data_IF_191450051697
#
_entry.id   IF_191450051697
#
_cell.length_a   1.000
_cell.length_b   1.000
_cell.length_c   1.000
_cell.angle_alpha   90.00
_cell.angle_beta   90.00
_cell.angle_gamma   90.00
#
_symmetry.space_group_name_H-M   'P 1'
#
loop_
_entity.id
_entity.type
_entity.pdbx_description
1 polymer ?
#
# COMPACT_ATOMS: atom_id res chain seq x y z
N UNK A 1 -13.89 -0.63 0.66
CA UNK A 1 -13.92 -2.13 0.21
C UNK A 1 -12.79 -2.85 -0.99
N UNK A 2 -13.36 -4.22 -0.78
CA UNK A 2 -11.92 -4.65 -0.91
C UNK A 2 -12.47 -5.98 -2.35
N UNK A 3 -11.67 -5.36 -3.46
CA UNK A 3 -12.11 -6.26 -4.50
C UNK A 3 -10.75 -7.03 -5.34
N UNK A 4 -10.89 -8.71 -5.77
CA UNK A 4 -10.07 -9.34 -6.01
C UNK A 4 -9.58 -8.55 -7.31
N UNK A 5 -8.27 -8.18 -7.56
CA UNK A 5 -7.64 -7.55 -8.50
C UNK A 5 -6.50 -8.75 -8.57
N UNK A 6 -6.64 -9.23 -9.89
CA UNK A 6 -5.69 -9.98 -10.55
C UNK A 6 -4.52 -9.78 -11.41
N UNK A 7 -3.80 -8.79 -11.13
CA UNK A 7 -2.60 -8.59 -11.94
C UNK A 7 -1.39 -9.75 -11.97
N UNK A 8 -1.55 -10.52 -10.71
CA UNK A 8 -0.79 -11.86 -10.51
C UNK A 8 -1.18 -13.04 -10.06
N UNK A 9 -2.38 -13.16 -10.95
CA UNK A 9 -3.03 -14.72 -11.24
C UNK A 9 -2.99 -14.97 -9.43
N UNK A 10 -3.08 -14.35 -8.42
CA UNK A 10 -3.27 -14.96 -6.89
C UNK A 10 -4.12 -14.12 -5.98
N UNK A 11 -4.59 -15.34 -5.82
CA UNK A 11 -6.33 -15.38 -5.58
C UNK A 11 -5.58 -14.59 -3.78
N UNK A 12 -4.86 -14.74 -3.30
CA UNK A 12 -4.45 -13.79 -1.99
C UNK A 12 -4.58 -12.38 -2.12
N UNK A 13 -4.62 -11.60 -3.22
CA UNK A 13 -4.34 -10.00 -3.47
C UNK A 13 -5.97 -9.88 -3.42
N UNK A 14 -5.80 -8.66 -2.73
CA UNK A 14 -6.91 -8.02 -2.75
C UNK A 14 -6.63 -6.61 -2.87
N UNK A 15 -7.35 -6.04 -4.04
CA UNK A 15 -7.14 -4.36 -3.88
C UNK A 15 -8.43 -3.41 -3.92
N UNK A 16 -7.72 -2.50 -3.13
CA UNK A 16 -8.89 -1.21 -2.09
C UNK A 16 -8.68 -0.28 -3.83
N UNK A 17 -10.16 0.13 -4.36
CA UNK A 17 -10.14 1.05 -5.30
C UNK A 17 -11.00 1.98 -4.60
N UNK A 18 -10.41 3.29 -5.62
CA UNK A 18 -11.55 4.53 -5.24
C UNK A 18 -12.45 3.99 -6.48
N UNK A 19 -13.85 4.40 -5.74
CA UNK A 19 -14.99 4.19 -6.95
C UNK A 19 -15.28 5.42 -7.96
N UNK A 20 -14.60 6.44 -7.95
CA UNK A 20 -15.00 6.92 -8.83
C UNK A 20 -13.99 7.07 -9.98
N UNK A 21 -12.49 6.56 -10.09
CA UNK A 21 -11.56 6.46 -10.91
C UNK A 21 -11.17 4.79 -11.06
N UNK A 22 -11.34 4.28 -10.02
CA UNK A 22 -10.79 3.08 -10.16
C UNK A 22 -9.37 3.06 -9.90
N UNK A 23 -8.65 3.64 -9.58
CA UNK A 23 -7.47 3.87 -9.24
C UNK A 23 -7.51 3.00 -7.88
N UNK A 24 -6.20 1.89 -7.53
CA UNK A 24 -6.04 1.09 -6.55
C UNK A 24 -5.42 1.76 -5.86
N UNK A 25 -5.82 2.10 -4.70
CA UNK A 25 -4.90 2.93 -3.32
C UNK A 25 -4.11 1.89 -2.37
N UNK A 26 -4.66 0.59 -1.91
CA UNK A 26 -4.14 -0.50 -1.29
C UNK A 26 -4.02 -1.44 -1.86
N UNK A 27 -3.15 -2.53 -1.65
CA UNK A 27 -3.19 -3.83 -2.29
C UNK A 27 -3.05 -4.73 -0.94
N UNK A 28 -3.41 -5.87 -0.90
CA UNK A 28 -3.72 -6.60 0.80
C UNK A 28 -3.27 -7.57 0.23
N UNK A 29 -2.40 -8.47 0.61
CA UNK A 29 -1.94 -9.93 0.10
C UNK A 29 -1.16 -11.01 1.16
N UNK A 30 -0.95 -12.07 1.55
CA UNK A 30 -0.50 -12.65 2.18
C UNK A 30 1.02 -12.68 1.72
N UNK A 31 1.96 -13.10 2.57
CA UNK A 31 3.35 -13.28 1.96
C UNK A 31 4.15 -13.62 3.29
N UNK A 32 4.97 -14.91 3.53
CA UNK A 32 5.50 -15.14 4.51
C UNK A 32 5.36 -15.24 5.42
N UNK A 33 3.86 -15.58 5.75
CA UNK A 33 3.65 -15.58 7.27
C UNK A 33 2.41 -14.48 7.57
N UNK A 34 2.88 -13.33 7.03
CA UNK A 34 2.65 -12.01 7.36
C UNK A 34 1.27 -11.89 6.16
N UNK A 35 0.35 -10.71 6.57
CA UNK A 35 -0.08 -10.11 5.64
C UNK A 35 0.48 -8.89 5.30
N UNK A 36 0.76 -8.39 4.05
CA UNK A 36 1.16 -7.32 3.36
C UNK A 36 0.27 -6.52 3.40
N UNK A 37 0.70 -5.11 2.89
CA UNK A 37 -0.50 -3.96 2.34
C UNK A 37 0.88 -2.94 1.40
N UNK A 38 0.49 -3.15 0.50
CA UNK A 38 1.27 -2.10 -0.51
C UNK A 38 0.75 -0.98 -0.51
N UNK A 39 1.09 0.22 -0.49
CA UNK A 39 0.79 1.54 -1.06
C UNK A 39 1.35 2.72 -1.48
N UNK A 40 0.70 3.27 -2.13
CA UNK A 40 1.67 4.45 -3.14
C UNK A 40 1.71 5.52 -1.91
N UNK A 41 3.16 6.27 -2.24
CA UNK A 41 3.72 7.05 -0.83
C UNK A 41 4.37 8.54 -2.33
N UNK A 42 4.45 9.19 -1.83
CA UNK A 42 5.30 10.52 -2.58
C UNK A 42 6.60 9.93 -2.00
N UNK A 43 7.30 10.34 -3.27
CA UNK A 43 8.91 9.33 -3.22
C UNK A 43 9.81 10.60 -2.21
N UNK A 44 9.07 12.00 -1.45
CA UNK A 44 9.32 12.55 -0.61
C UNK A 44 9.57 11.64 0.39
N UNK A 45 8.34 11.29 1.29
CA UNK A 45 8.26 10.36 2.35
C UNK A 45 8.44 9.27 2.27
N UNK A 46 9.24 8.30 1.09
CA UNK A 46 9.22 6.84 0.87
C UNK A 46 10.12 6.62 2.07
N UNK A 47 11.17 7.26 1.77
CA UNK A 47 12.79 7.08 2.50
C UNK A 47 11.99 6.85 3.92
N UNK A 48 11.45 8.51 4.15
CA UNK A 48 11.32 8.59 5.62
C UNK A 48 10.52 7.16 6.02
N UNK A 49 9.48 6.76 6.01
CA UNK A 49 9.09 5.73 5.81
C UNK A 49 9.82 4.36 6.24
N UNK A 50 9.90 4.39 5.38
CA UNK A 50 11.25 2.88 4.93
C UNK A 50 12.33 3.42 6.62
N UNK A 51 12.50 4.42 6.67
CA UNK A 51 13.89 4.51 7.90
C UNK A 51 13.28 4.02 8.57
N UNK A 52 12.09 4.83 8.98
CA UNK A 52 10.82 4.75 10.53
C UNK A 52 10.73 3.49 11.00
N UNK A 53 10.32 2.38 10.04
CA UNK A 53 10.06 1.20 10.47
C UNK A 53 11.07 -0.05 9.47
N UNK A 54 11.36 -0.70 10.12
CA UNK A 54 12.00 -1.75 9.16
C UNK A 54 11.06 -2.91 8.09
N UNK A 55 9.62 -2.57 9.01
CA UNK A 55 8.46 -3.34 8.64
C UNK A 55 8.16 -2.51 7.25
N UNK A 56 8.50 -1.73 6.50
CA UNK A 56 8.27 -0.82 5.68
C UNK A 56 9.07 -0.67 4.88
N UNK A 57 8.88 -1.74 3.86
CA UNK A 57 10.11 -2.18 2.62
C UNK A 57 9.60 -1.61 1.26
N UNK A 58 10.94 -1.36 0.18
CA UNK A 58 10.28 -1.49 -0.99
C UNK A 58 9.06 -2.16 -1.89
N UNK A 59 8.32 -1.65 -2.72
CA UNK A 59 7.06 -2.23 -2.78
C UNK A 59 6.57 -3.53 -3.58
N UNK A 60 6.60 -5.05 -3.13
CA UNK A 60 6.63 -6.27 -3.81
C UNK A 60 5.90 -5.64 -5.08
N UNK A 61 6.52 -6.31 -6.16
CA UNK A 61 5.68 -6.41 -7.42
C UNK A 61 4.77 -5.09 -7.93
N UNK A 62 5.63 -4.02 -7.55
CA UNK A 62 5.23 -2.91 -7.88
C UNK A 62 6.22 -1.73 -8.37
N UNK A 63 6.49 -0.89 -8.56
CA UNK A 63 6.94 0.32 -8.52
C UNK A 63 7.35 0.84 -7.85
N UNK A 64 9.07 0.79 -6.98
CA UNK A 64 9.39 0.63 -5.94
C UNK A 64 9.64 2.29 -5.61
N UNK A 65 9.45 3.43 -6.72
CA UNK A 65 9.91 4.38 -6.60
C UNK A 65 8.62 5.27 -5.60
N UNK A 66 7.26 4.67 -5.87
CA UNK A 66 6.22 5.18 -5.77
C UNK A 66 5.58 4.34 -4.52
N UNK A 67 5.93 3.64 -4.36
CA UNK A 67 5.07 2.51 -3.81
C UNK A 67 5.65 1.78 -2.62
N UNK A 68 5.68 1.52 -1.32
CA UNK A 68 5.96 0.73 -0.29
C UNK A 68 4.75 -0.40 0.04
N UNK A 69 5.46 -1.67 0.66
CA UNK A 69 4.83 -2.59 1.41
C UNK A 69 4.98 -2.11 2.96
N UNK A 70 3.82 -2.44 3.78
CA UNK A 70 3.92 -2.18 5.08
C UNK A 70 3.97 -3.52 5.35
N UNK A 71 4.70 -4.24 6.13
CA UNK A 71 4.10 -5.90 6.28
C UNK A 71 3.51 -5.64 8.01
N UNK A 72 2.52 -6.44 8.27
CA UNK A 72 1.87 -6.01 8.98
C UNK A 72 2.21 -7.56 10.12
N UNK A 73 3.47 -7.16 10.89
CA UNK A 73 3.86 -8.23 11.74
C UNK A 73 3.78 -7.22 13.29
N UNK A 74 3.45 -6.93 13.30
CA UNK A 74 3.21 -5.90 14.76
C UNK A 74 3.80 -5.16 15.00
N UNK A 75 5.02 -4.62 14.31
CA UNK A 75 5.96 -3.42 14.89
C UNK A 75 5.37 -2.11 14.31
N UNK A 76 4.62 -1.76 13.42
CA UNK A 76 4.38 -0.31 12.75
C UNK A 76 2.54 0.10 13.84
N UNK A 77 2.89 0.85 14.15
CA UNK A 77 1.36 1.64 14.86
C UNK A 77 0.35 1.41 13.95
N UNK A 78 -0.55 1.02 14.67
CA UNK A 78 -1.95 1.24 13.91
C UNK A 78 -2.40 2.53 13.25
N UNK A 79 -2.10 3.70 13.75
CA UNK A 79 -2.07 5.01 13.49
C UNK A 79 -0.82 5.43 12.43
N UNK A 80 0.27 4.86 12.50
CA UNK A 80 0.85 5.11 11.34
C UNK A 80 0.58 4.06 9.91
N UNK A 81 0.26 3.01 10.09
CA UNK A 81 -0.68 2.30 9.08
C UNK A 81 -1.37 3.19 8.40
N UNK A 82 -2.17 3.51 9.32
CA UNK A 82 -3.75 4.36 8.48
C UNK A 82 -3.40 5.36 8.33
N UNK A 83 -2.23 6.11 8.83
CA UNK A 83 -1.69 7.34 7.68
C UNK A 83 -1.21 7.21 6.52
N UNK A 84 -0.40 5.82 6.45
CA UNK A 84 0.48 5.59 4.91
C UNK A 84 -0.64 5.46 4.26
N UNK A 85 -1.54 4.49 4.10
CA UNK A 85 -3.02 4.25 3.97
C UNK A 85 -3.86 5.29 2.99
N UNK A 86 -3.91 6.36 3.99
CA UNK A 86 -4.91 7.73 4.10
C UNK A 86 -3.93 8.54 3.06
N UNK A 87 -2.55 8.82 3.09
CA UNK A 87 -1.74 9.27 1.75
C UNK A 87 -1.74 8.59 1.21
N UNK A 88 -1.77 7.10 0.76
CA UNK A 88 -2.38 6.84 -0.65
C UNK A 88 -3.82 6.96 -1.37
N UNK A 89 -4.79 6.63 -0.71
CA UNK A 89 -5.83 7.15 -1.27
C UNK A 89 -6.10 8.84 -1.71
N UNK A 90 -4.86 9.71 -1.30
CA UNK A 90 -5.23 10.94 -1.26
C UNK A 90 -4.04 11.23 -2.55
N UNK A 91 -3.51 10.59 -2.87
CA UNK A 91 -2.22 10.55 -4.03
C UNK A 91 -2.95 9.48 -5.32
N UNK A 92 -3.72 8.73 -4.58
CA UNK A 92 -4.40 8.07 -5.82
C UNK A 92 -5.75 8.63 -6.55
N UNK A 93 -6.68 9.50 -5.89
CA UNK A 93 -7.97 10.06 -5.65
C UNK A 93 -8.14 10.73 -7.11
N UNK A 94 -7.21 11.16 -7.93
CA UNK A 94 -7.54 12.16 -8.87
C UNK A 94 -7.20 13.37 -8.34
N UNK A 95 -7.03 14.22 -9.65
CA UNK A 95 -6.98 15.39 -9.77
C UNK A 95 -8.26 16.23 -9.16
N UNK A 96 -8.23 17.40 -8.47
CA UNK A 96 -9.40 17.73 -8.40
C UNK A 96 -9.52 19.33 -8.57
N UNK A 97 -10.02 19.47 -8.76
CA UNK A 97 -9.95 21.05 -9.13
C UNK A 97 -10.81 21.84 -8.91
#
# INVERSE_FOLDING_TARGET
MCMKDYPFHDDNWCGMRHKKNKKTFALIYDKDGYVWINVKCDPEWREFWRNAFESVVPAYHMNKIHWNSIILDGSVPDKDIQRMIGESYDLTKGKKK
#
